data_IF_424399741833
#
_entry.id   IF_424399741833
#
_cell.length_a   1.000
_cell.length_b   1.000
_cell.length_c   1.000
_cell.angle_alpha   90.00
_cell.angle_beta   90.00
_cell.angle_gamma   90.00
#
_symmetry.space_group_name_H-M   'P 1'
#
loop_
_entity.id
_entity.type
_entity.pdbx_description
1 polymer ?
#
# COMPACT_ATOMS: atom_id res chain seq x y z
N UNK A 1 21.18 -9.19 12.49
CA UNK A 1 19.52 -9.82 12.58
C UNK A 1 19.33 -8.51 11.31
N UNK A 2 18.21 -9.57 10.26
CA UNK A 2 18.04 -8.44 9.38
C UNK A 2 16.67 -9.19 8.56
N UNK A 3 15.75 -8.59 8.09
CA UNK A 3 14.68 -8.60 7.35
C UNK A 3 15.47 -9.83 5.98
N UNK A 4 14.69 -10.69 5.47
CA UNK A 4 15.38 -11.35 4.60
C UNK A 4 14.41 -11.15 3.47
N UNK A 5 12.91 -10.72 3.32
CA UNK A 5 12.58 -10.46 2.25
C UNK A 5 11.09 -8.90 2.60
N UNK A 6 10.76 -7.78 1.39
CA UNK A 6 10.27 -6.99 1.78
C UNK A 6 8.83 -6.85 1.01
N UNK A 7 7.84 -6.73 1.33
CA UNK A 7 6.89 -6.60 0.71
C UNK A 7 6.76 -4.65 -0.19
N UNK A 8 7.30 -4.72 -1.04
CA UNK A 8 7.31 -2.75 -0.86
C UNK A 8 6.69 -2.54 -1.45
N UNK A 9 5.37 -2.82 -2.21
CA UNK A 9 4.35 -2.30 -2.62
C UNK A 9 3.47 -3.13 -3.58
N UNK A 10 2.40 -2.86 -4.17
CA UNK A 10 1.98 -1.22 -3.95
C UNK A 10 0.57 -1.01 -3.06
N UNK A 11 0.26 0.02 -2.43
CA UNK A 11 -0.90 0.50 -1.51
C UNK A 11 -2.13 -0.05 -2.71
N UNK A 12 -3.20 -0.48 -1.47
CA UNK A 12 -4.32 -1.19 -2.46
C UNK A 12 -4.34 -2.06 -3.38
N UNK A 13 -3.04 -3.17 -3.79
CA UNK A 13 -3.15 -4.17 -4.38
C UNK A 13 -2.53 -5.45 -3.79
N UNK A 14 -3.49 -5.35 -2.65
CA UNK A 14 -3.45 -7.08 -2.29
C UNK A 14 -2.49 -7.12 -1.11
N UNK A 15 -1.39 -6.46 -0.89
CA UNK A 15 -0.16 -6.86 -0.08
C UNK A 15 -0.50 -7.03 1.51
N UNK A 16 -1.64 -6.29 2.21
CA UNK A 16 -2.02 -6.87 3.36
C UNK A 16 -2.61 -8.54 3.86
N UNK A 17 -3.43 -8.68 2.35
CA UNK A 17 -3.68 -9.75 2.79
C UNK A 17 -2.37 -11.17 2.68
N UNK A 18 -1.34 -10.85 1.72
CA UNK A 18 -0.39 -11.67 1.57
C UNK A 18 0.53 -11.73 3.11
N UNK A 19 0.51 -10.26 3.50
CA UNK A 19 1.06 -10.50 4.66
C UNK A 19 0.75 -11.30 5.97
N UNK A 20 -0.69 -11.38 5.64
CA UNK A 20 -1.50 -12.29 6.76
C UNK A 20 -1.20 -13.59 6.54
N UNK A 21 -1.36 -14.20 5.31
CA UNK A 21 -1.20 -15.26 4.61
C UNK A 21 0.43 -15.52 5.23
N UNK A 22 1.22 -15.11 5.04
CA UNK A 22 2.70 -15.58 5.14
C UNK A 22 3.08 -15.47 6.44
N UNK A 23 2.59 -14.87 7.22
CA UNK A 23 2.90 -14.74 8.76
C UNK A 23 1.93 -16.08 9.10
N UNK A 24 1.25 -16.84 9.00
CA UNK A 24 0.48 -18.18 9.23
C UNK A 24 1.93 -19.24 9.02
N UNK A 25 2.65 -19.38 8.21
CA UNK A 25 3.51 -19.92 7.70
C UNK A 25 4.86 -20.39 8.98
N UNK A 26 5.15 -21.33 9.10
CA UNK A 26 5.72 -21.86 10.66
C UNK A 26 7.52 -21.56 10.37
N UNK A 27 7.69 -21.05 9.21
CA UNK A 27 9.18 -20.77 8.78
C UNK A 27 9.28 -19.12 9.04
N UNK A 28 8.17 -18.42 8.30
CA UNK A 28 8.24 -16.80 8.33
C UNK A 28 7.74 -16.19 9.50
N UNK A 29 8.52 -15.13 10.11
CA UNK A 29 7.96 -14.50 10.76
C UNK A 29 7.76 -12.94 10.41
N UNK A 30 6.38 -12.27 10.10
CA UNK A 30 6.15 -11.13 9.92
C UNK A 30 6.53 -9.70 10.95
N UNK A 31 6.83 -8.78 10.53
CA UNK A 31 6.88 -7.55 11.30
C UNK A 31 5.70 -7.39 12.20
N UNK A 32 5.30 -7.67 13.57
CA UNK A 32 4.14 -7.10 14.35
C UNK A 32 3.39 -6.01 13.90
N UNK A 33 3.83 -5.12 13.12
CA UNK A 33 2.50 -4.43 12.73
C UNK A 33 3.41 -3.94 11.10
N UNK A 34 2.53 -4.10 10.27
CA UNK A 34 2.07 -3.44 8.68
C UNK A 34 2.73 -2.15 8.83
N UNK A 35 3.57 -1.66 7.78
CA UNK A 35 4.00 -0.36 6.94
C UNK A 35 4.49 0.32 8.39
N UNK A 36 5.96 -0.86 8.98
CA UNK A 36 7.13 -0.57 9.61
C UNK A 36 7.74 1.02 9.19
N UNK A 37 7.35 1.37 7.97
CA UNK A 37 8.27 2.67 7.14
C UNK A 37 9.27 3.01 7.91
N UNK A 38 10.40 2.26 7.95
CA UNK A 38 11.78 2.14 8.27
C UNK A 38 12.65 2.96 7.24
N UNK A 39 12.45 2.08 5.92
CA UNK A 39 13.40 2.64 5.04
C UNK A 39 12.87 4.32 4.27
N UNK A 40 13.41 4.26 3.19
CA UNK A 40 12.56 5.32 2.45
C UNK A 40 13.18 6.30 3.03
N UNK A 41 14.02 7.04 2.85
CA UNK A 41 14.12 8.07 3.78
C UNK A 41 13.91 9.72 3.05
N UNK A 42 13.20 9.46 1.60
CA UNK A 42 12.80 10.34 0.70
C UNK A 42 11.44 10.69 1.32
N UNK A 43 10.48 9.58 1.77
CA UNK A 43 8.93 9.73 2.26
C UNK A 43 8.64 10.47 3.05
N UNK A 44 7.89 11.29 2.87
CA UNK A 44 7.27 12.22 4.37
C UNK A 44 6.16 11.77 5.34
N UNK A 45 6.32 10.60 5.48
CA UNK A 45 4.99 9.48 6.06
C UNK A 45 5.79 9.14 7.41
N UNK A 46 4.44 9.37 8.64
CA UNK A 46 5.20 8.26 10.07
C UNK A 46 5.97 7.30 9.97
N UNK A 47 6.97 7.42 10.38
CA UNK A 47 7.68 6.06 10.64
C UNK A 47 7.41 5.76 11.47
N UNK A 48 7.09 4.15 11.90
CA UNK A 48 6.90 3.56 13.37
C UNK A 48 7.99 3.30 13.88
N UNK A 49 9.43 3.41 13.59
CA UNK A 49 10.79 2.66 13.90
C UNK A 49 11.37 3.52 12.99
N UNK A 50 12.53 4.54 14.07
CA UNK A 50 13.20 5.83 13.68
C UNK A 50 14.70 5.62 13.67
N UNK A 51 14.95 4.26 14.44
CA UNK A 51 16.31 3.45 15.06
C UNK A 51 15.91 2.10 14.46
N UNK A 52 17.42 1.72 14.37
CA UNK A 52 17.59 -0.13 13.78
C UNK A 52 17.37 -0.71 15.02
N UNK A 53 17.26 -0.08 15.81
CA UNK A 53 17.41 -1.32 17.37
C UNK A 53 15.55 -1.47 17.57
N UNK A 54 14.61 0.01 17.28
CA UNK A 54 13.08 0.00 17.36
C UNK A 54 12.56 -0.96 15.85
N UNK A 55 13.45 -1.09 15.23
CA UNK A 55 12.90 -1.52 13.70
C UNK A 55 13.10 -2.83 14.48
N UNK A 56 14.06 -3.66 14.99
CA UNK A 56 14.64 -5.14 14.80
C UNK A 56 13.38 -5.63 16.20
N UNK A 57 13.13 -4.65 16.69
CA UNK A 57 12.33 -5.09 17.89
C UNK A 57 10.94 -5.38 17.22
N UNK A 58 10.58 -5.42 16.11
CA UNK A 58 8.83 -5.86 15.14
C UNK A 58 9.50 -7.18 15.01
N UNK A 59 10.20 -7.57 14.95
CA UNK A 59 10.20 -9.15 14.99
C UNK A 59 10.39 -10.16 16.29
N UNK A 60 9.78 -10.17 16.98
CA UNK A 60 9.75 -10.68 17.98
C UNK A 60 9.74 -12.39 18.26
N UNK A 61 10.49 -12.67 17.33
CA UNK A 61 11.01 -14.38 16.90
C UNK A 61 12.08 -15.10 16.47
N UNK A 62 12.44 -16.39 16.78
CA UNK A 62 13.40 -17.12 16.75
C UNK A 62 14.45 -16.02 15.60
N UNK A 63 15.35 -15.79 15.36
CA UNK A 63 16.78 -15.95 14.10
C UNK A 63 16.76 -16.80 12.99
N UNK A 64 15.71 -18.06 13.73
CA UNK A 64 16.22 -19.46 12.42
C UNK A 64 14.59 -19.09 11.60
N UNK A 65 14.22 -18.05 12.07
CA UNK A 65 12.87 -17.88 10.97
C UNK A 65 13.18 -16.69 9.86
N UNK A 66 12.71 -16.80 8.47
CA UNK A 66 12.43 -15.95 7.60
C UNK A 66 11.78 -14.79 7.91
N UNK A 67 12.79 -13.42 8.47
CA UNK A 67 11.79 -12.22 8.87
C UNK A 67 11.09 -11.35 7.76
N UNK A 68 10.24 -11.10 7.74
CA UNK A 68 9.70 -10.47 6.50
C UNK A 68 8.54 -8.71 7.08
N UNK A 69 8.38 -7.82 6.43
CA UNK A 69 8.27 -6.62 6.60
C UNK A 69 7.77 -6.15 5.55
N UNK A 70 6.28 -5.67 5.30
CA UNK A 70 5.87 -4.80 4.22
C UNK A 70 5.43 -3.40 4.73
N UNK A 71 6.42 -2.79 4.09
CA UNK A 71 5.91 -1.09 3.90
C UNK A 71 5.54 -0.68 2.18
N UNK A 72 4.42 -0.23 1.61
CA UNK A 72 3.79 -0.12 0.49
C UNK A 72 4.26 0.88 -0.19
N UNK A 73 4.71 2.14 0.43
CA UNK A 73 5.24 3.01 -0.32
C UNK A 73 7.14 2.81 -0.60
N UNK A 74 7.43 2.05 -0.17
CA UNK A 74 8.75 1.68 -0.47
C UNK A 74 9.06 1.35 -2.25
N UNK A 75 7.87 1.06 -2.87
CA UNK A 75 7.78 0.61 -4.33
C UNK A 75 8.12 2.10 -4.95
N UNK A 76 7.47 3.08 -4.39
CA UNK A 76 7.63 4.57 -4.82
C UNK A 76 8.88 5.37 -4.59
N UNK A 77 8.97 4.88 -3.07
CA UNK A 77 10.79 6.04 -2.75
C UNK A 77 11.88 5.43 -4.26
N UNK A 78 12.29 6.39 -4.00
CA UNK A 78 13.52 6.71 -4.85
C UNK A 78 15.03 6.36 -4.44
N UNK A 79 14.80 5.94 -2.99
CA UNK A 79 15.79 5.58 -2.19
C UNK A 79 15.86 4.24 -1.46
N UNK A 80 14.48 3.58 -1.19
CA UNK A 80 14.39 2.41 -0.44
C UNK A 80 14.85 1.12 -0.98
N UNK A 81 14.72 0.85 -2.39
CA UNK A 81 15.49 0.02 -2.91
C UNK A 81 17.04 0.02 -2.56
N UNK A 82 18.13 1.32 -2.57
CA UNK A 82 18.94 1.23 -2.53
C UNK A 82 19.58 0.80 -0.77
N UNK A 83 18.50 1.78 -0.27
CA UNK A 83 18.85 1.16 1.31
C UNK A 83 18.28 -0.05 2.11
N UNK A 84 17.73 -0.75 1.54
CA UNK A 84 17.12 -1.85 1.79
C UNK A 84 18.30 -2.91 1.56
N UNK A 85 18.59 -2.83 -0.08
CA UNK A 85 20.02 -3.20 -0.18
C UNK A 85 21.42 -3.28 0.44
N UNK A 86 21.07 -1.79 1.26
CA UNK A 86 22.02 -1.27 1.98
C UNK A 86 22.08 -2.51 3.66
N UNK A 87 21.34 -2.39 3.54
CA UNK A 87 20.78 -3.66 5.09
C UNK A 87 21.05 -4.85 4.47
N UNK A 88 20.67 -5.08 3.88
CA UNK A 88 20.14 -6.62 3.60
C UNK A 88 20.70 -7.34 1.88
N UNK A 89 21.79 -7.36 1.16
CA UNK A 89 22.07 -7.82 -0.06
C UNK A 89 21.55 -8.97 -0.60
N UNK A 90 21.21 -9.80 0.24
CA UNK A 90 20.30 -10.99 -0.23
C UNK A 90 18.93 -10.99 0.00
N UNK A 91 18.40 -9.89 0.53
CA UNK A 91 16.96 -10.01 0.64
C UNK A 91 16.28 -9.78 -0.79
N UNK A 92 15.13 -10.94 -0.65
CA UNK A 92 14.03 -11.17 -1.69
C UNK A 92 12.65 -9.87 -1.41
N UNK A 93 12.69 -9.18 -2.45
CA UNK A 93 11.74 -8.20 -2.98
C UNK A 93 10.45 -8.71 -3.55
N UNK A 94 9.30 -8.46 -3.21
CA UNK A 94 7.66 -8.89 -2.95
C UNK A 94 7.20 -7.86 -3.57
N UNK A 95 6.88 -7.84 -5.14
CA UNK A 95 6.29 -6.39 -5.36
C UNK A 95 4.61 -6.68 -5.97
N UNK A 96 3.70 -6.34 -5.53
CA UNK A 96 2.43 -6.81 -6.16
C UNK A 96 1.92 -5.53 -6.94
N UNK A 97 1.02 -5.78 -8.30
CA UNK A 97 0.75 -4.62 -8.66
C UNK A 97 -0.75 -4.71 -9.40
N UNK A 98 -1.44 -3.64 -9.53
CA UNK A 98 -2.40 -3.92 -9.92
C UNK A 98 -3.16 -2.83 -11.17
N UNK A 99 -4.00 -3.00 -12.02
CA UNK A 99 -4.49 -2.03 -13.04
C UNK A 99 -3.99 -0.65 -12.69
N UNK A 100 -3.24 -0.02 -13.25
CA UNK A 100 -3.02 1.60 -12.42
C UNK A 100 -4.45 2.37 -12.63
N UNK A 101 -5.31 2.26 -13.19
CA UNK A 101 -6.57 2.72 -12.99
C UNK A 101 -7.23 2.59 -12.09
N UNK A 102 -7.69 1.60 -11.65
CA UNK A 102 -8.10 0.46 -9.98
C UNK A 102 -7.22 1.11 -9.15
N UNK A 103 -6.06 1.14 -9.35
CA UNK A 103 -5.22 1.55 -8.61
C UNK A 103 -5.39 2.77 -7.77
N UNK A 104 -5.26 4.20 -8.71
CA UNK A 104 -5.42 5.55 -8.74
C UNK A 104 -6.95 5.73 -7.56
N UNK A 105 -7.72 4.75 -8.31
CA UNK A 105 -9.21 5.03 -7.45
C UNK A 105 -9.14 4.37 -6.03
N UNK A 106 -8.69 3.60 -6.25
CA UNK A 106 -8.44 2.47 -4.90
C UNK A 106 -7.83 3.21 -3.46
N UNK A 107 -6.48 4.00 -4.35
CA UNK A 107 -5.79 4.84 -3.63
C UNK A 107 -6.54 6.39 -3.10
N UNK A 108 -7.19 6.76 -3.72
CA UNK A 108 -8.00 7.98 -3.57
C UNK A 108 -9.30 7.89 -2.11
N UNK A 109 -9.36 6.61 -2.46
CA UNK A 109 -10.66 6.16 -1.08
C UNK A 109 -10.26 5.81 0.11
N UNK A 110 -8.54 5.15 0.24
CA UNK A 110 -8.03 5.19 1.23
C UNK A 110 -7.34 6.55 1.88
N UNK A 111 -6.55 7.52 0.95
CA UNK A 111 -6.48 8.52 1.29
C UNK A 111 -7.82 9.78 1.76
N UNK A 112 -8.55 10.04 1.31
CA UNK A 112 -9.94 10.25 1.47
C UNK A 112 -10.66 9.62 3.18
N UNK A 113 -10.21 8.45 3.31
CA UNK A 113 -10.72 7.42 4.71
C UNK A 113 -9.94 8.03 5.41
N UNK A 114 -8.38 8.03 5.27
CA UNK A 114 -7.44 8.73 6.23
C UNK A 114 -7.46 10.06 6.80
N UNK A 115 -8.34 11.08 5.67
CA UNK A 115 -8.33 12.10 5.93
C UNK A 115 -7.00 12.80 5.70
N UNK A 116 -6.22 12.08 4.53
CA UNK A 116 -4.95 12.70 3.67
C UNK A 116 -5.62 13.87 2.72
N UNK A 117 -6.58 13.27 2.19
CA UNK A 117 -7.15 14.03 1.30
C UNK A 117 -8.60 14.74 1.61
N UNK A 118 -8.78 15.95 1.00
CA UNK A 118 -10.20 16.73 1.43
C UNK A 118 -10.42 16.58 -0.03
N UNK A 119 -10.08 16.74 -1.08
CA UNK A 119 -11.26 16.35 -2.02
C UNK A 119 -12.12 14.87 -2.05
N UNK A 120 -13.18 14.57 -2.06
CA UNK A 120 -13.79 13.62 -2.24
C UNK A 120 -14.04 13.33 -3.28
N UNK A 121 -14.08 14.26 -4.45
CA UNK A 121 -14.20 14.02 -5.72
C UNK A 121 -13.44 13.55 -6.67
N UNK A 122 -13.22 12.45 -7.27
CA UNK A 122 -12.24 12.11 -7.60
C UNK A 122 -11.31 12.67 -8.32
N UNK A 123 -12.16 13.34 -9.96
CA UNK A 123 -12.09 13.51 -10.96
C UNK A 123 -11.28 14.92 -10.64
N UNK A 124 -12.16 16.22 -9.63
CA UNK A 124 -11.46 16.65 -8.94
C UNK A 124 -10.29 16.72 -7.87
N UNK A 125 -9.73 15.52 -7.50
CA UNK A 125 -8.58 15.17 -6.71
C UNK A 125 -7.36 15.09 -7.65
N UNK A 126 -7.68 14.66 -8.76
CA UNK A 126 -6.78 14.02 -9.95
C UNK A 126 -6.52 15.64 -10.81
N UNK A 127 -7.52 16.55 -10.63
CA UNK A 127 -7.16 17.81 -11.25
C UNK A 127 -6.31 18.69 -10.41
N UNK A 128 -6.13 18.29 -8.97
CA UNK A 128 -5.44 19.09 -8.35
C UNK A 128 -4.18 18.54 -8.27
N UNK A 129 -3.95 17.25 -8.85
CA UNK A 129 -2.36 16.98 -8.45
C UNK A 129 -1.16 17.79 -9.24
N UNK A 130 -1.26 18.26 -10.13
CA UNK A 130 -0.13 19.26 -11.10
C UNK A 130 0.10 21.01 -9.77
N UNK A 131 -1.01 21.08 -8.91
CA UNK A 131 -0.59 21.92 -8.03
C UNK A 131 0.44 21.59 -6.61
N UNK A 132 -0.28 19.89 -6.28
CA UNK A 132 0.22 19.42 -5.43
C UNK A 132 1.87 18.92 -5.55
N UNK A 133 1.94 18.83 -6.79
CA UNK A 133 3.38 17.87 -7.20
C UNK A 133 4.53 19.48 -7.22
N UNK A 134 3.98 20.80 -6.55
CA UNK A 134 4.38 22.29 -6.61
C UNK A 134 4.25 22.24 -5.21
N UNK A 135 3.81 21.19 -4.71
CA UNK A 135 3.66 21.33 -2.83
C UNK A 135 2.06 22.58 -2.58
N UNK A 136 1.47 23.18 -3.41
CA UNK A 136 -0.04 23.78 -3.45
C UNK A 136 -0.99 22.80 -3.53
N UNK A 137 -1.79 23.37 -2.80
CA UNK A 137 -3.51 22.36 -2.30
C UNK A 137 -2.74 21.43 -1.54
N UNK A 138 -2.00 20.68 -0.91
CA UNK A 138 -2.04 19.90 0.08
C UNK A 138 -2.91 20.33 1.24
N UNK A 139 -3.20 19.20 1.68
CA UNK A 139 -4.10 19.44 2.73
C UNK A 139 -3.62 19.76 4.10
N UNK A 140 -3.89 20.65 4.67
CA UNK A 140 -3.58 20.91 6.22
C UNK A 140 -3.42 19.59 7.21
N UNK A 141 -2.11 19.27 7.79
CA UNK A 141 -1.90 18.05 8.05
C UNK A 141 -1.59 16.33 7.69
N UNK A 142 -1.73 16.94 6.21
CA UNK A 142 -1.45 15.67 5.37
C UNK A 142 -0.36 14.83 5.50
N UNK A 143 -0.17 13.92 6.16
CA UNK A 143 1.13 12.55 6.90
C UNK A 143 1.61 12.12 5.82
N UNK A 144 1.56 12.30 4.44
CA UNK A 144 1.64 11.70 3.68
C UNK A 144 1.46 12.66 1.92
N UNK A 145 2.10 13.04 1.78
CA UNK A 145 2.09 14.14 0.53
C UNK A 145 1.85 13.25 -0.78
N UNK A 146 2.98 12.58 -0.71
CA UNK A 146 3.31 11.45 -2.29
C UNK A 146 1.77 10.74 -2.33
N UNK A 147 0.65 10.36 -1.48
CA UNK A 147 -0.28 9.57 -1.69
C UNK A 147 -1.36 11.21 -2.28
N UNK A 148 -1.04 11.74 -2.60
CA UNK A 148 -1.94 12.50 -3.30
C UNK A 148 -1.32 12.86 -4.39
N UNK A 149 -0.34 11.98 -5.44
CA UNK A 149 0.07 12.13 -6.20
C UNK A 149 -0.39 10.68 -7.41
N UNK A 150 -1.60 10.62 -7.42
CA UNK A 150 -1.93 9.58 -7.92
C UNK A 150 -1.39 9.10 -9.32
N UNK A 151 -1.23 9.87 -9.91
CA UNK A 151 -1.09 9.00 -11.39
C UNK A 151 0.89 8.99 -11.54
N UNK A 152 1.62 9.65 -10.94
CA UNK A 152 2.87 9.27 -10.14
C UNK A 152 3.00 8.02 -9.81
N UNK A 153 2.31 7.73 -8.73
CA UNK A 153 1.79 6.42 -7.91
C UNK A 153 1.46 5.44 -8.41
N UNK A 154 1.41 5.69 -9.63
CA UNK A 154 0.88 4.46 -10.78
C UNK A 154 1.83 4.10 -11.65
N UNK A 155 3.00 4.84 -11.86
CA UNK A 155 4.10 4.77 -12.59
C UNK A 155 5.12 3.58 -12.59
N UNK A 156 4.39 2.47 -12.23
CA UNK A 156 5.03 1.23 -12.14
C UNK A 156 6.28 1.28 -12.68
N UNK A 157 6.39 1.12 -13.70
CA UNK A 157 7.69 0.34 -14.73
C UNK A 157 9.32 1.01 -14.37
N UNK A 158 9.27 2.50 -14.12
CA UNK A 158 10.48 2.64 -13.23
C UNK A 158 10.29 2.77 -11.93
N UNK A 159 9.72 2.59 -10.47
CA UNK A 159 9.67 2.06 -9.90
C UNK A 159 10.06 0.65 -9.95
N UNK A 160 9.48 -0.76 -10.31
CA UNK A 160 10.33 -2.14 -10.67
C UNK A 160 11.35 -1.80 -11.17
N UNK A 161 11.43 -1.49 -12.07
CA UNK A 161 13.24 -1.20 -12.60
C UNK A 161 14.22 -0.78 -11.88
N UNK A 162 13.61 0.24 -11.33
CA UNK A 162 14.60 0.52 -9.75
C UNK A 162 15.14 -0.70 -8.41
N UNK A 163 14.23 -1.72 -8.21
CA UNK A 163 14.50 -2.89 -7.73
C UNK A 163 14.98 -4.09 -8.95
N UNK A 164 14.65 -4.04 -9.76
CA UNK A 164 15.56 -4.67 -10.70
C UNK A 164 16.90 -4.40 -11.28
N UNK A 165 17.32 -3.40 -10.90
CA UNK A 165 18.29 -2.64 -11.06
C UNK A 165 19.17 -3.00 -9.51
N UNK A 166 18.75 -2.99 -8.39
CA UNK A 166 19.29 -3.19 -7.33
C UNK A 166 19.72 -4.42 -6.84
N UNK A 167 18.72 -5.48 -7.14
CA UNK A 167 18.77 -6.90 -6.95
C UNK A 167 18.79 -7.80 -7.65
N UNK A 168 18.89 -7.14 -8.82
CA UNK A 168 18.60 -8.20 -9.90
C UNK A 168 17.21 -9.07 -10.02
N UNK A 169 16.70 -9.39 -11.13
CA UNK A 169 14.99 -10.07 -11.28
C UNK A 169 15.17 -11.46 -10.55
N UNK A 170 16.10 -11.98 -10.38
CA UNK A 170 16.07 -13.33 -9.66
C UNK A 170 15.34 -12.79 -8.46
N UNK A 171 15.74 -11.74 -7.74
CA UNK A 171 15.15 -11.60 -6.23
C UNK A 171 14.36 -10.77 -6.00
N UNK A 172 13.99 -10.74 -7.55
CA UNK A 172 12.52 -9.48 -7.51
C UNK A 172 11.12 -10.65 -7.85
N UNK A 173 10.21 -10.95 -6.71
CA UNK A 173 9.10 -11.75 -7.35
C UNK A 173 8.05 -10.62 -7.31
N UNK A 174 7.36 -10.04 -8.74
CA UNK A 174 6.30 -9.43 -9.02
C UNK A 174 4.92 -10.55 -9.28
N UNK A 175 3.92 -9.77 -8.36
CA UNK A 175 2.95 -10.75 -8.33
C UNK A 175 1.80 -9.44 -9.14
N UNK A 176 0.62 -10.35 -10.15
CA UNK A 176 -0.33 -9.53 -10.71
C UNK A 176 -1.45 -9.32 -10.25
N UNK A 177 -1.88 -8.50 -9.61
CA UNK A 177 -3.41 -8.47 -8.49
C UNK A 177 -4.53 -9.12 -9.05
N UNK A 178 -4.49 -9.37 -10.25
CA UNK A 178 -5.80 -10.02 -10.77
C UNK A 178 -5.72 -11.23 -11.14
N UNK A 179 -3.75 -12.23 -10.92
CA UNK A 179 -4.15 -13.48 -10.39
C UNK A 179 -4.13 -13.97 -9.25
N UNK A 180 -3.35 -13.03 -7.98
CA UNK A 180 -3.88 -12.67 -6.71
C UNK A 180 -5.16 -13.37 -6.12
N UNK A 181 -6.52 -12.51 -7.12
CA UNK A 181 -7.71 -12.26 -6.63
C UNK A 181 -8.02 -13.66 -7.62
N UNK A 182 -7.61 -14.16 -8.59
CA UNK A 182 -8.34 -15.27 -9.53
C UNK A 182 -7.86 -16.65 -8.97
N UNK A 183 -7.03 -16.28 -8.14
CA UNK A 183 -6.05 -18.16 -7.95
C UNK A 183 -4.83 -17.52 -6.60
N UNK A 184 -5.80 -17.17 -5.68
CA UNK A 184 -5.08 -16.70 -4.48
C UNK A 184 -4.15 -17.87 -3.79
N UNK A 185 -4.75 -19.04 -3.80
CA UNK A 185 -3.85 -19.67 -3.49
C UNK A 185 -2.18 -20.62 -4.17
N UNK A 186 -2.69 -20.51 -5.23
CA UNK A 186 -1.59 -20.83 -6.50
C UNK A 186 -0.22 -19.63 -5.98
N UNK A 187 -1.06 -18.43 -6.26
CA UNK A 187 0.05 -17.39 -6.05
C UNK A 187 0.67 -17.57 -4.57
N UNK A 188 0.18 -17.72 -3.42
CA UNK A 188 0.99 -17.96 -2.10
C UNK A 188 1.60 -18.97 -2.34
N UNK A 189 1.40 -20.33 -2.94
CA UNK A 189 2.63 -21.08 -3.24
C UNK A 189 3.55 -20.46 -4.08
N UNK A 190 3.74 -19.80 -4.59
CA UNK A 190 4.32 -19.62 -5.65
C UNK A 190 5.77 -18.51 -4.72
N UNK A 191 4.91 -17.77 -4.19
CA UNK A 191 5.43 -17.09 -2.99
C UNK A 191 6.45 -17.55 -1.83
N UNK A 192 5.71 -18.72 -1.82
CA UNK A 192 6.56 -19.58 -0.53
C UNK A 192 7.47 -20.30 -1.12
N UNK A 193 7.49 -20.72 -2.77
CA UNK A 193 8.39 -21.51 -3.76
C UNK A 193 9.75 -19.87 -3.70
N UNK A 194 9.12 -19.25 -3.66
CA UNK A 194 10.76 -17.90 -3.64
C UNK A 194 11.17 -17.67 -3.13
N UNK A 195 10.37 -17.25 -1.46
CA UNK A 195 11.07 -17.77 -0.19
C UNK A 195 12.02 -18.72 -0.02
N UNK A 196 11.37 -19.78 -0.61
CA UNK A 196 12.40 -20.98 -0.05
C UNK A 196 12.23 -21.44 1.01
N UNK A 197 10.72 -21.83 1.47
CA UNK A 197 10.10 -22.44 2.15
C UNK A 197 8.87 -23.59 1.93
N UNK A 198 8.86 -24.54 2.93
CA UNK A 198 7.51 -25.07 2.56
C UNK A 198 6.94 -24.79 1.67
N UNK A 199 6.23 -24.85 0.24
CA UNK A 199 5.26 -24.89 -0.68
C UNK A 199 4.23 -25.37 -0.32
N UNK A 200 3.99 -26.61 0.37
CA UNK A 200 2.88 -27.65 0.72
C UNK A 200 1.82 -26.84 2.17
N UNK A 201 2.49 -26.09 2.56
CA UNK A 201 2.11 -25.06 4.15
C UNK A 201 0.84 -24.96 3.52
N UNK A 202 -0.27 -24.98 4.47
CA UNK A 202 -2.06 -24.60 3.65
C UNK A 202 -2.02 -23.12 4.93
N UNK A 203 -2.03 -22.00 4.23
CA UNK A 203 -2.54 -20.80 5.03
C UNK A 203 -4.07 -20.99 5.03
N UNK A 204 -5.36 -20.06 6.22
CA UNK A 204 -6.33 -19.42 5.98
C UNK A 204 -6.30 -18.08 4.70
N UNK A 205 -7.11 -18.62 3.49
CA UNK A 205 -6.66 -17.65 2.40
C UNK A 205 -8.15 -16.79 2.60
N UNK A 206 -8.75 -16.50 3.70
CA UNK A 206 -9.74 -15.22 3.77
C UNK A 206 -9.63 -14.12 3.44
N UNK A 207 -10.50 -13.48 2.87
CA UNK A 207 -10.26 -11.90 2.46
C UNK A 207 -9.70 -11.45 3.72
N UNK A 208 -8.86 -10.65 3.78
CA UNK A 208 -8.02 -9.52 4.53
C UNK A 208 -8.61 -7.97 4.38
N UNK A 209 -9.79 -7.65 4.90
CA UNK A 209 -9.70 -5.95 4.79
C UNK A 209 -10.87 -6.03 3.61
N UNK A 210 -11.71 -6.11 3.67
CA UNK A 210 -12.97 -5.98 2.69
C UNK A 210 -13.25 -4.33 2.27
N UNK A 211 -13.34 -3.92 0.99
CA UNK A 211 -13.19 -2.02 1.30
C UNK A 211 -14.41 -1.89 2.32
N UNK A 212 -13.78 -0.61 2.63
CA UNK A 212 -14.37 0.44 4.10
C UNK A 212 -15.33 1.46 3.16
N UNK A 213 -16.03 2.16 3.26
CA UNK A 213 -16.87 3.38 3.03
C UNK A 213 -16.97 4.25 4.43
N UNK A 214 -16.89 5.77 4.50
CA UNK A 214 -17.48 6.63 5.51
C UNK A 214 -18.36 7.02 5.41
N UNK A 215 -19.55 7.23 6.45
CA UNK A 215 -20.66 7.70 5.87
C UNK A 215 -21.15 9.20 6.14
N UNK A 216 -20.25 9.85 7.17
CA UNK A 216 -19.78 11.31 7.23
C UNK A 216 -18.11 11.08 7.29
N UNK A 217 -17.40 12.86 5.86
CA UNK A 217 -16.49 12.69 5.58
C UNK A 217 -16.22 13.55 6.72
N UNK A 218 -16.88 15.11 7.14
CA UNK A 218 -16.70 16.13 8.02
C UNK A 218 -16.77 15.50 9.19
N UNK A 219 -17.19 14.29 9.55
CA UNK A 219 -16.95 13.67 11.25
C UNK A 219 -15.73 13.08 11.19
N UNK A 220 -15.36 12.55 9.98
CA UNK A 220 -14.22 11.70 9.90
C UNK A 220 -12.81 12.54 10.03
N UNK A 221 -13.01 13.27 9.43
CA UNK A 221 -11.85 14.69 9.16
C UNK A 221 -11.99 14.89 10.71
N UNK A 222 -13.04 16.01 11.24
CA UNK A 222 -13.00 16.29 12.51
C UNK A 222 -12.41 15.19 13.82
N UNK A 223 -12.81 14.14 13.83
CA UNK A 223 -12.29 13.08 14.21
C UNK A 223 -10.62 12.68 14.36
N UNK A 224 -10.34 12.38 13.26
CA UNK A 224 -9.19 12.11 13.39
C UNK A 224 -8.13 13.02 13.25
N UNK A 225 -8.82 14.59 12.99
CA UNK A 225 -7.94 15.61 13.12
C UNK A 225 -9.07 16.82 14.21
N UNK A 226 -9.32 16.87 15.39
CA UNK A 226 -10.01 17.82 16.20
C UNK A 226 -8.97 18.99 15.92
N UNK A 227 -9.38 20.20 15.81
CA UNK A 227 -8.85 21.08 16.28
C UNK A 227 -7.93 21.40 17.38
N UNK A 228 -6.99 22.30 17.63
CA UNK A 228 -6.40 22.25 18.87
C UNK A 228 -7.15 22.41 20.35
N UNK A 229 -7.73 23.43 19.92
CA UNK A 229 -8.75 23.62 20.98
C UNK A 229 -9.62 22.05 21.45
N UNK A 230 -10.28 21.22 20.95
CA UNK A 230 -10.80 20.12 21.00
C UNK A 230 -9.61 19.28 21.54
N UNK A 231 -8.44 19.10 20.98
CA UNK A 231 -7.46 17.81 21.63
C UNK A 231 -6.62 18.39 22.91
N UNK A 232 -6.90 19.67 23.45
CA UNK A 232 -6.67 19.66 24.37
C UNK A 232 -7.50 19.48 25.52
N UNK A 233 -8.59 19.93 25.74
CA UNK A 233 -9.84 19.23 25.97
C UNK A 233 -9.96 18.41 26.26
N UNK A 234 -10.32 17.69 25.06
CA UNK A 234 -10.81 15.70 25.15
C UNK A 234 -9.42 15.29 25.96
N UNK A 235 -7.81 15.96 25.69
CA UNK A 235 -6.68 15.88 26.82
C UNK A 235 -6.42 15.35 28.25
N UNK A 236 -7.48 17.01 28.64
CA UNK A 236 -7.38 17.07 29.98
C UNK A 236 -8.75 16.63 30.67
N UNK A 237 -9.74 16.00 29.85
CA UNK A 237 -10.83 16.26 30.65
C UNK A 237 -11.40 14.16 30.20
N UNK A 238 -10.77 13.33 29.55
CA UNK A 238 -11.20 11.97 29.64
C UNK A 238 -9.78 11.16 29.70
N UNK A 239 -10.06 9.79 30.07
CA UNK A 239 -8.95 9.06 30.84
C UNK A 239 -8.63 8.02 29.16
N UNK A 240 -7.50 8.15 28.94
CA UNK A 240 -6.58 7.36 27.20
C UNK A 240 -7.70 6.49 27.32
N UNK A 241 -7.96 5.25 27.89
CA UNK A 241 -9.01 4.15 27.85
C UNK A 241 -10.29 4.66 27.34
N UNK A 242 -11.03 5.81 27.88
CA UNK A 242 -12.49 6.30 27.90
C UNK A 242 -12.09 6.89 26.10
N UNK A 243 -10.96 7.43 25.77
CA UNK A 243 -10.95 8.28 24.44
C UNK A 243 -10.86 6.86 23.17
N UNK A 244 -9.79 5.61 23.80
CA UNK A 244 -10.21 5.03 22.92
C UNK A 244 -11.53 4.18 22.43
N UNK A 245 -12.14 3.73 24.10
CA UNK A 245 -13.38 3.33 23.49
C UNK A 245 -14.46 3.94 22.36
N UNK A 246 -14.23 5.27 22.96
CA UNK A 246 -14.85 6.63 21.98
C UNK A 246 -14.39 6.14 20.50
N UNK A 247 -13.23 6.15 20.19
CA UNK A 247 -12.76 6.20 18.82
C UNK A 247 -12.60 4.95 18.63
N UNK A 248 -12.87 3.50 19.07
CA UNK A 248 -13.60 2.55 18.89
C UNK A 248 -15.00 2.82 18.01
N UNK A 249 -16.01 3.15 19.08
CA UNK A 249 -17.51 3.23 18.67
C UNK A 249 -17.48 4.07 17.64
N UNK A 250 -17.08 5.92 17.62
CA UNK A 250 -17.61 6.45 16.65
C UNK A 250 -17.04 6.29 15.25
N UNK A 251 -15.56 5.30 15.39
CA UNK A 251 -14.88 4.42 14.00
C UNK A 251 -15.94 3.55 13.59
N UNK A 252 -16.64 2.71 14.33
CA UNK A 252 -17.59 1.63 13.87
C UNK A 252 -19.00 2.75 13.56
N UNK A 253 -19.29 2.81 13.92
CA UNK A 253 -20.69 4.18 13.90
C UNK A 253 -21.00 4.86 12.53
N UNK A 254 -19.41 4.99 11.86
CA UNK A 254 -18.86 6.03 10.55
C UNK A 254 -18.58 4.93 9.72
N UNK A 255 -18.56 3.94 9.79
CA UNK A 255 -17.93 2.60 8.87
C UNK A 255 -18.91 2.38 8.44
N UNK A 256 -19.02 1.94 6.84
CA UNK A 256 -19.92 0.96 5.99
C UNK A 256 -18.74 -0.19 5.15
N UNK A 257 -19.35 -1.06 4.91
CA UNK A 257 -18.86 -1.87 4.50
C UNK A 257 -19.79 -1.81 3.24
N UNK A 258 -19.48 -1.32 2.10
CA UNK A 258 -20.28 -1.21 0.56
C UNK A 258 -18.99 -1.15 -0.58
N UNK A 259 -19.72 -1.59 -1.50
CA UNK A 259 -18.47 -1.42 -2.97
C UNK A 259 -18.76 -0.35 -2.98
N UNK A 260 -17.16 0.21 -3.83
CA UNK A 260 -17.39 1.77 -3.95
C UNK A 260 -17.92 2.33 -5.05
N UNK A 261 -18.35 3.46 -5.17
CA UNK A 261 -19.15 3.64 -6.33
C UNK A 261 -18.42 3.55 -7.19
N UNK A 262 -19.00 3.62 -8.59
CA UNK A 262 -18.13 3.14 -10.19
C UNK A 262 -17.60 4.38 -10.51
N UNK A 263 -17.10 4.33 -10.79
CA UNK A 263 -15.73 5.89 -11.84
C UNK A 263 -16.59 6.37 -12.97
N UNK A 264 -16.68 7.65 -13.29
CA UNK A 264 -17.31 8.01 -14.35
C UNK A 264 -17.18 7.46 -15.24
N UNK A 265 -17.76 6.98 -16.44
CA UNK A 265 -17.03 6.25 -17.53
C UNK A 265 -15.79 7.36 -18.54
N UNK A 266 -16.53 8.56 -18.70
CA UNK A 266 -14.93 9.68 -19.12
C UNK A 266 -14.22 9.66 -18.39
N UNK A 267 -14.42 9.19 -17.07
CA UNK A 267 -12.68 9.91 -16.02
C UNK A 267 -12.15 7.88 -16.36
N UNK A 268 -13.06 7.42 -16.67
CA UNK A 268 -11.99 5.76 -17.09
C UNK A 268 -11.48 5.65 -18.58
N UNK A 269 -12.05 6.41 -19.21
CA UNK A 269 -11.31 6.37 -20.75
C UNK A 269 -9.95 7.32 -20.77
N UNK A 270 -10.30 8.38 -19.86
CA UNK A 270 -9.05 9.46 -20.15
C UNK A 270 -8.05 8.71 -19.80
N UNK A 271 -8.06 8.09 -18.38
CA UNK A 271 -7.29 7.37 -17.79
C UNK A 271 -6.23 6.12 -18.54
N UNK A 272 -7.42 5.41 -19.17
CA UNK A 272 -6.95 4.30 -20.21
C UNK A 272 -6.29 4.85 -21.06
N UNK A 273 -5.90 6.22 -21.62
CA UNK A 273 -5.12 6.83 -22.71
C UNK A 273 -3.97 7.46 -22.07
N UNK A 274 -4.32 8.00 -20.47
CA UNK A 274 -3.40 8.41 -19.72
C UNK A 274 -2.05 6.85 -19.24
N UNK A 275 -2.66 5.82 -19.12
CA UNK A 275 -1.79 5.08 -18.29
C UNK A 275 -1.23 4.09 -19.67
N UNK A 276 -1.62 3.93 -21.01
CA UNK A 276 -1.40 3.08 -22.04
C UNK A 276 -0.09 3.52 -22.48
N UNK A 277 0.85 4.35 -22.18
CA UNK A 277 1.89 4.00 -22.85
C UNK A 277 2.86 3.60 -21.33
N UNK A 278 2.20 4.02 -19.94
CA UNK A 278 2.82 3.27 -19.08
C UNK A 278 2.85 1.52 -19.12
N UNK A 279 1.91 1.03 -18.88
CA UNK A 279 1.18 -0.88 -19.04
C UNK A 279 2.26 -0.96 -20.29
N UNK A 280 2.21 -0.41 -21.29
CA UNK A 280 2.80 -1.25 -22.36
C UNK A 280 4.17 -1.19 -22.12
N UNK A 281 5.38 -0.35 -21.57
CA UNK A 281 6.57 -0.22 -21.04
C UNK A 281 6.74 -0.87 -19.69
N UNK A 282 5.59 -1.70 -19.11
CA UNK A 282 5.75 -2.17 -17.63
C UNK A 282 5.37 -3.82 -18.23
N UNK A 283 4.70 -4.00 -19.41
CA UNK A 283 4.24 -5.38 -20.18
C UNK A 283 5.89 -5.86 -20.42
N UNK A 284 6.64 -4.44 -21.45
CA UNK A 284 8.03 -4.80 -21.84
C UNK A 284 8.33 -5.35 -20.89
N UNK A 285 8.75 -4.25 -19.58
CA UNK A 285 9.87 -4.85 -18.71
C UNK A 285 8.99 -6.00 -17.68
N UNK A 286 8.09 -6.29 -17.87
CA UNK A 286 7.71 -7.33 -17.26
C UNK A 286 8.08 -8.89 -18.18
N UNK A 287 8.06 -8.23 -19.32
CA UNK A 287 7.91 -9.69 -19.72
C UNK A 287 6.34 -10.19 -20.42
N UNK A 288 5.33 -9.42 -19.68
CA UNK A 288 3.84 -10.53 -19.89
C UNK A 288 3.49 -8.93 -20.61
N UNK A 289 1.98 -9.72 -20.62
CA UNK A 289 0.99 -9.23 -21.33
C UNK A 289 0.01 -8.54 -20.81
N UNK A 290 -0.15 -7.23 -20.05
CA UNK A 290 -1.01 -6.16 -19.45
C UNK A 290 -1.83 -5.20 -20.14
N UNK A 291 -2.00 -5.08 -21.39
CA UNK A 291 -2.45 -4.07 -22.16
C UNK A 291 -3.69 -4.32 -22.30
N UNK A 292 -4.22 -5.42 -21.66
CA UNK A 292 -6.14 -5.25 -21.47
C UNK A 292 -6.51 -4.19 -20.20
N UNK A 293 -5.47 -3.92 -19.41
CA UNK A 293 -5.75 -2.87 -18.42
C UNK A 293 -5.64 -1.43 -19.06
N UNK A 294 -5.73 -0.91 -20.07
CA UNK A 294 -6.01 -0.19 -20.79
C UNK A 294 -6.67 -0.06 -22.07
N UNK A 295 -6.81 -1.27 -22.75
CA UNK A 295 -7.78 -1.43 -24.26
C UNK A 295 -9.24 -1.67 -23.16
N UNK A 296 -9.91 -0.76 -24.31
CA UNK A 296 -12.04 -1.31 -23.97
C UNK A 296 -11.90 -2.97 -24.24
N UNK A 297 -12.44 -3.40 -23.18
CA UNK A 297 -12.90 -4.71 -23.39
C UNK A 297 -14.49 -4.89 -23.89
N UNK A 298 -14.84 -4.20 -24.97
CA UNK A 298 -15.93 -3.89 -25.12
C UNK A 298 -15.93 -4.71 -26.79
N UNK A 299 -15.43 -6.26 -26.74
CA UNK A 299 -16.00 -7.01 -27.80
C UNK A 299 -15.41 -8.51 -27.76
N UNK A 300 -16.12 -9.08 -26.81
CA UNK A 300 -16.71 -10.42 -27.12
C UNK A 300 -18.24 -10.87 -26.13
#
# INVERSE_FOLDING_TARGET
>A
MKPDFFIVGAPKSGTSSLCVYLDQHPSICMATDKEPDFFGSDLQGKRRATTLEDYLKLFPCSPDLLWGEGSTWYLFSKCAAREIYQHNPQAKIIIMLRNPIDFVYALHSQVVYVADEDITDFEQALHAEPDRKQGRRIPAGCTQPESLLYTEAARFTEQVKQYFDVFGREAVLVIIYDDFKRDTAGVYRQTLQFLQVDPTFQANLQIVNPNKKIRSHLLNTLWRRPPRLVQNVLRSLLPFALRRLIRRRVRSLNMQHEPRNPMPPHVYRRLQQHFAPEVEHLSTLLGRDLRSWTTDTESV
#
